data_IF_355095063279
#
_entry.id   IF_355095063279
#
_cell.length_a   1.000
_cell.length_b   1.000
_cell.length_c   1.000
_cell.angle_alpha   90.00
_cell.angle_beta   90.00
_cell.angle_gamma   90.00
#
_symmetry.space_group_name_H-M   'P 1'
#
loop_
_entity.id
_entity.type
_entity.pdbx_description
1 polymer ?
#
# COMPACT_ATOMS: atom_id res chain seq x y z
N UNK A 1 2.02 37.46 18.99
CA UNK A 1 2.82 36.61 18.44
C UNK A 1 2.28 35.71 17.77
N UNK A 2 2.72 35.95 16.51
CA UNK A 2 2.08 34.60 15.36
C UNK A 2 1.58 33.32 15.50
N UNK A 3 1.01 32.55 15.93
CA UNK A 3 1.06 31.19 16.73
C UNK A 3 0.95 30.44 15.59
N UNK A 4 0.80 30.83 13.87
CA UNK A 4 0.54 30.27 13.12
C UNK A 4 2.03 29.53 12.31
N UNK A 5 3.19 30.37 13.13
CA UNK A 5 4.60 30.46 12.77
C UNK A 5 5.46 28.75 13.71
N UNK A 6 4.79 28.69 14.95
CA UNK A 6 5.31 27.51 15.33
C UNK A 6 4.87 25.83 14.96
N UNK A 7 4.21 25.42 13.69
CA UNK A 7 3.96 24.02 13.22
C UNK A 7 4.99 24.19 12.33
N UNK A 8 6.14 23.45 13.00
CA UNK A 8 7.34 23.12 11.77
C UNK A 8 6.95 21.66 11.50
N UNK A 9 6.03 21.34 10.43
CA UNK A 9 5.64 20.32 9.71
C UNK A 9 7.06 19.58 9.08
N UNK A 10 7.99 18.91 9.84
CA UNK A 10 9.01 18.07 8.81
C UNK A 10 7.79 17.79 7.51
N UNK A 11 9.02 18.20 7.03
CA UNK A 11 9.00 18.36 5.27
C UNK A 11 9.91 16.95 4.71
N UNK A 12 9.17 15.89 4.61
CA UNK A 12 10.12 14.66 3.81
C UNK A 12 10.77 15.24 2.47
N UNK A 13 11.81 14.94 2.67
CA UNK A 13 12.35 15.58 1.43
C UNK A 13 11.41 15.05 -0.38
N UNK A 14 11.70 15.87 -0.67
CA UNK A 14 10.94 15.11 -2.18
C UNK A 14 11.67 14.01 -2.99
N UNK A 15 13.58 14.15 -2.93
CA UNK A 15 13.85 12.91 -3.10
C UNK A 15 13.62 11.78 -2.49
N UNK A 16 13.14 11.95 -0.82
CA UNK A 16 12.78 10.51 -0.48
C UNK A 16 11.37 10.34 -0.67
N UNK A 17 10.48 10.40 -1.56
CA UNK A 17 8.91 10.81 -1.63
C UNK A 17 8.99 10.43 -2.81
N UNK A 18 9.85 10.32 -3.60
CA UNK A 18 10.39 9.76 -5.42
C UNK A 18 10.92 8.62 -5.29
N UNK A 19 11.80 8.36 -4.51
CA UNK A 19 12.43 7.25 -4.53
C UNK A 19 11.13 5.99 -3.64
N UNK A 20 10.86 6.38 -2.93
CA UNK A 20 9.42 5.54 -2.25
C UNK A 20 8.17 5.01 -3.02
N UNK A 21 7.93 6.09 -4.21
CA UNK A 21 7.11 6.18 -5.23
C UNK A 21 7.69 5.15 -6.46
N UNK A 22 8.65 5.11 -6.38
CA UNK A 22 9.43 4.26 -7.75
C UNK A 22 9.42 2.74 -7.29
N UNK A 23 9.84 2.65 -5.85
CA UNK A 23 9.78 1.37 -5.35
C UNK A 23 8.52 0.55 -5.43
N UNK A 24 7.33 1.32 -4.80
CA UNK A 24 6.05 0.77 -4.88
C UNK A 24 5.64 0.60 -6.32
N UNK A 25 5.72 2.03 -7.03
CA UNK A 25 5.58 1.26 -8.80
C UNK A 25 6.21 0.09 -9.29
N UNK A 26 7.13 -0.40 -8.98
CA UNK A 26 7.86 -1.56 -9.36
C UNK A 26 7.31 -2.44 -8.75
N UNK A 27 7.54 -2.62 -7.54
CA UNK A 27 6.27 -3.50 -6.85
C UNK A 27 4.91 -4.16 -7.36
N UNK A 28 4.30 -3.30 -7.37
CA UNK A 28 3.05 -3.15 -8.26
C UNK A 28 3.40 -3.51 -9.82
N UNK A 29 3.96 -3.10 -10.23
CA UNK A 29 4.13 -3.98 -11.87
C UNK A 29 4.54 -5.15 -11.81
N UNK A 30 5.87 -5.93 -10.83
CA UNK A 30 5.81 -7.11 -10.72
C UNK A 30 4.50 -7.91 -10.23
N UNK A 31 4.03 -7.64 -9.35
CA UNK A 31 2.67 -8.13 -9.09
C UNK A 31 1.46 -8.51 -9.69
N UNK A 32 1.45 -7.22 -10.52
CA UNK A 32 0.28 -6.98 -11.63
C UNK A 32 0.62 -8.10 -12.73
N UNK A 33 2.38 -9.05 -13.17
CA UNK A 33 2.54 -9.76 -13.81
C UNK A 33 2.16 -10.82 -13.74
N UNK A 34 2.44 -10.98 -12.18
CA UNK A 34 2.34 -12.10 -11.70
C UNK A 34 0.73 -12.84 -12.23
N UNK A 35 0.03 -11.73 -11.63
CA UNK A 35 -1.51 -12.09 -11.28
C UNK A 35 -2.16 -12.23 -12.76
N UNK A 36 -1.45 -11.21 -14.06
CA UNK A 36 -1.73 -11.46 -15.81
C UNK A 36 -1.35 -12.79 -15.99
N UNK A 37 -0.24 -13.45 -15.78
CA UNK A 37 0.20 -14.75 -15.94
C UNK A 37 -0.73 -15.94 -15.64
N UNK A 38 -0.98 -15.95 -15.00
CA UNK A 38 -1.77 -16.74 -13.95
C UNK A 38 -3.18 -16.78 -14.92
N UNK A 39 -3.81 -15.40 -14.66
CA UNK A 39 -4.96 -15.45 -15.13
C UNK A 39 -4.81 -16.04 -16.94
N UNK A 40 -4.13 -15.17 -17.48
CA UNK A 40 -4.06 -15.99 -19.16
C UNK A 40 -4.18 -17.38 -19.12
N UNK A 41 -3.24 -18.02 -18.11
CA UNK A 41 -3.18 -19.38 -18.21
C UNK A 41 -4.91 -20.48 -18.06
N UNK A 42 -5.49 -19.59 -16.89
CA UNK A 42 -6.66 -19.86 -16.46
C UNK A 42 -7.57 -19.61 -17.22
N UNK A 43 -7.62 -18.73 -18.27
CA UNK A 43 -8.42 -18.04 -19.49
C UNK A 43 -8.46 -19.47 -20.81
N UNK A 44 -7.13 -19.86 -20.86
CA UNK A 44 -6.39 -21.00 -21.75
C UNK A 44 -5.49 -19.71 -23.04
N UNK A 45 -5.40 -18.49 -22.58
CA UNK A 45 -4.47 -18.07 -23.14
C UNK A 45 -2.99 -18.43 -23.33
N UNK A 46 -2.65 -19.29 -24.88
CA UNK A 46 -1.27 -19.78 -24.43
C UNK A 46 -0.18 -19.17 -25.69
N UNK A 47 0.96 -18.73 -25.50
CA UNK A 47 2.14 -18.75 -26.47
C UNK A 47 3.20 -19.40 -25.34
N UNK A 48 3.69 -19.86 -26.33
CA UNK A 48 4.84 -20.51 -25.77
C UNK A 48 6.02 -19.67 -24.27
N UNK A 49 5.68 -18.22 -24.75
CA UNK A 49 6.38 -17.63 -23.54
C UNK A 49 5.81 -17.70 -22.23
N UNK A 50 4.17 -17.36 -22.45
CA UNK A 50 3.50 -17.17 -21.70
C UNK A 50 3.46 -18.78 -20.73
N UNK A 51 3.30 -19.75 -21.43
CA UNK A 51 4.03 -21.38 -20.77
C UNK A 51 4.83 -21.28 -19.78
N UNK A 52 6.06 -21.01 -20.35
CA UNK A 52 7.64 -20.96 -19.66
C UNK A 52 7.15 -19.97 -18.64
N UNK A 53 6.60 -18.79 -18.76
CA UNK A 53 6.37 -17.50 -18.06
C UNK A 53 5.56 -18.55 -16.47
N UNK A 54 4.46 -19.29 -16.93
CA UNK A 54 3.73 -19.83 -16.08
C UNK A 54 4.13 -20.95 -15.21
N UNK A 55 4.95 -21.32 -16.15
CA UNK A 55 5.60 -22.53 -14.92
C UNK A 55 6.72 -22.26 -13.94
N UNK A 56 7.15 -21.09 -14.01
CA UNK A 56 8.07 -20.54 -13.16
C UNK A 56 7.51 -19.70 -12.25
N UNK A 57 6.10 -19.00 -12.87
CA UNK A 57 5.25 -18.35 -11.40
C UNK A 57 3.73 -18.72 -11.20
N UNK A 58 3.69 -20.24 -11.81
CA UNK A 58 2.56 -21.09 -11.64
C UNK A 58 2.24 -20.85 -9.54
N UNK A 59 1.36 -19.77 -9.18
CA UNK A 59 0.98 -19.75 -7.75
C UNK A 59 -0.11 -20.77 -8.24
N UNK A 60 0.25 -21.84 -6.75
CA UNK A 60 -0.50 -22.96 -6.21
C UNK A 60 -1.96 -22.15 -5.37
N UNK A 61 -3.04 -22.27 -5.85
CA UNK A 61 -3.73 -21.96 -5.23
C UNK A 61 -4.11 -22.05 -3.85
N UNK A 62 -3.13 -22.49 -2.86
CA UNK A 62 -2.98 -22.03 -1.51
C UNK A 62 -2.21 -21.12 -1.28
N UNK A 63 -1.13 -20.57 -1.92
CA UNK A 63 -0.52 -19.77 -2.23
C UNK A 63 -1.17 -18.38 -2.25
N UNK A 64 -2.11 -18.69 -3.42
CA UNK A 64 -2.97 -17.57 -3.93
C UNK A 64 -3.94 -17.06 -2.78
N UNK A 65 -4.68 -18.00 -2.07
CA UNK A 65 -5.26 -18.01 -0.76
C UNK A 65 -4.54 -17.31 0.10
N UNK A 66 -3.25 -17.66 0.54
CA UNK A 66 -2.35 -17.08 1.68
C UNK A 66 -2.08 -15.68 2.02
N UNK A 67 -1.78 -15.12 0.08
CA UNK A 67 -1.40 -14.09 -0.13
C UNK A 67 -2.44 -12.97 -0.32
N UNK A 68 -4.00 -13.21 -0.86
CA UNK A 68 -4.99 -12.62 -0.67
C UNK A 68 -5.41 -12.72 0.97
N UNK A 69 -5.23 -13.14 1.78
CA UNK A 69 -5.36 -13.22 2.98
C UNK A 69 -4.46 -12.30 3.87
N UNK A 70 -3.28 -12.15 3.25
CA UNK A 70 -2.26 -11.35 3.74
C UNK A 70 -2.49 -9.82 3.32
N UNK A 71 -2.93 -9.81 2.45
CA UNK A 71 -3.30 -8.59 1.46
C UNK A 71 -4.40 -8.19 2.40
N UNK A 72 -5.27 -8.17 2.86
CA UNK A 72 -7.07 -7.82 3.24
C UNK A 72 -6.18 -7.93 4.60
N UNK A 73 -5.73 -8.70 5.58
CA UNK A 73 -5.63 -8.58 6.63
C UNK A 73 -4.63 -6.77 6.91
N UNK A 74 -3.48 -6.91 6.21
CA UNK A 74 -2.72 -5.97 6.00
C UNK A 74 -3.20 -5.04 5.62
N UNK A 75 -4.60 -4.85 4.44
CA UNK A 75 -5.24 -3.48 4.50
C UNK A 75 -5.79 -3.29 5.78
N UNK A 76 -6.80 -4.05 6.06
CA UNK A 76 -7.51 -3.96 7.42
C UNK A 76 -6.81 -3.48 8.56
N UNK A 77 -5.95 -3.77 8.46
CA UNK A 77 -5.10 -3.56 10.06
C UNK A 77 -4.56 -1.87 9.69
N UNK A 78 -3.93 -1.68 8.39
CA UNK A 78 -3.99 -0.12 7.91
C UNK A 78 -4.67 1.03 7.79
N UNK A 79 -5.81 0.19 7.40
CA UNK A 79 -7.17 1.25 7.69
C UNK A 79 -7.53 1.93 8.75
N UNK A 80 -7.46 0.53 9.67
CA UNK A 80 -8.13 1.12 11.64
C UNK A 80 -6.92 1.90 12.45
N UNK A 81 -5.65 1.77 11.83
CA UNK A 81 -4.63 2.13 12.33
C UNK A 81 -4.98 3.67 11.73
N UNK A 82 -5.30 3.97 10.48
CA UNK A 82 -5.13 5.28 9.89
C UNK A 82 -6.69 5.73 10.69
N UNK A 83 -7.61 5.28 10.87
CA UNK A 83 -8.78 6.00 11.55
C UNK A 83 -8.46 6.30 12.95
N UNK A 84 -8.22 5.39 13.43
CA UNK A 84 -7.35 5.55 15.15
C UNK A 84 -6.45 6.94 14.99
N UNK A 85 -5.74 6.76 14.41
CA UNK A 85 -4.52 7.93 14.31
C UNK A 85 -5.25 9.48 13.85
N UNK A 86 -6.20 9.08 13.17
CA UNK A 86 -6.76 10.88 12.62
C UNK A 86 -8.10 11.39 13.19
N UNK A 87 -8.64 9.91 14.14
CA UNK A 87 -9.27 10.31 15.70
C UNK A 87 -8.81 11.29 16.55
N UNK A 88 -7.46 10.32 17.16
CA UNK A 88 -6.96 10.95 18.05
C UNK A 88 -6.37 12.26 18.14
N UNK A 89 -6.18 12.78 16.54
CA UNK A 89 -5.42 14.11 16.11
C UNK A 89 -6.29 15.29 16.56
N UNK A 90 -7.81 14.58 15.54
CA UNK A 90 -8.92 15.76 16.19
C UNK A 90 -9.12 15.56 17.84
N UNK A 91 -9.09 14.93 18.40
CA UNK A 91 -9.34 14.74 19.98
C UNK A 91 -8.18 15.84 20.34
N UNK A 92 -6.96 15.79 20.05
CA UNK A 92 -6.00 16.24 20.70
C UNK A 92 -5.99 17.73 20.39
N UNK A 93 -6.39 17.94 19.26
CA UNK A 93 -6.29 19.51 18.19
C UNK A 93 -7.56 20.21 19.29
N UNK A 94 -8.65 19.40 19.30
CA UNK A 94 -9.82 20.23 20.40
C UNK A 94 -10.06 20.51 21.79
N UNK A 95 -9.01 19.49 22.16
CA UNK A 95 -8.67 19.86 23.59
C UNK A 95 -7.53 21.06 23.56
N UNK A 96 -6.03 21.35 22.85
CA UNK A 96 -5.49 22.62 22.66
C UNK A 96 -6.19 23.56 22.22
N UNK A 97 -7.59 23.69 21.72
CA UNK A 97 -8.40 24.88 21.36
C UNK A 97 -8.89 25.16 22.67
N UNK A 98 -10.03 24.03 23.52
CA UNK A 98 -10.31 24.68 24.85
C UNK A 98 -9.67 25.23 25.89
N UNK A 99 -8.33 24.90 25.94
CA UNK A 99 -7.00 25.18 26.94
C UNK A 99 -6.34 26.50 26.52
N UNK A 100 -6.13 27.21 25.15
CA UNK A 100 -6.02 28.52 24.64
C UNK A 100 -7.20 29.42 24.33
N UNK A 101 -8.09 29.22 25.02
CA UNK A 101 -9.42 30.08 25.07
C UNK A 101 -9.76 30.37 26.13
#
# INVERSE_FOLDING_TARGET
>A
MDKDKLIIRKKTSLGSRLRRAILLILLWVIALYLVIVNVCFIFGIYSDALVVNYSLFNLSFRIYRLLGTLILVTGALISIYGVVHIRRLKRKAAVNDKNNA
#
